data_IF_557188422697
#
_entry.id   IF_557188422697
#
_cell.length_a   1.000
_cell.length_b   1.000
_cell.length_c   1.000
_cell.angle_alpha   90.00
_cell.angle_beta   90.00
_cell.angle_gamma   90.00
#
_symmetry.space_group_name_H-M   'P 1'
#
loop_
_entity.id
_entity.type
_entity.pdbx_description
1 polymer ?
#
# COMPACT_ATOMS: atom_id res chain seq x y z
N UNK A 1 -10.55 1.59 0.29
CA UNK A 1 -10.01 2.45 0.62
C UNK A 1 -10.09 2.23 2.07
N UNK A 2 -9.58 2.28 3.03
CA UNK A 2 -9.23 2.64 4.42
C UNK A 2 -9.80 3.69 5.56
N UNK A 3 -9.61 3.68 6.76
CA UNK A 3 -10.36 4.50 7.42
C UNK A 3 -9.43 5.75 6.68
N UNK A 4 -10.36 7.07 7.02
CA UNK A 4 -10.18 8.52 6.92
C UNK A 4 -9.45 9.31 8.42
N UNK A 5 -8.01 8.80 8.60
CA UNK A 5 -7.77 9.47 9.84
C UNK A 5 -6.87 10.69 9.54
N UNK A 6 -6.35 11.23 8.22
CA UNK A 6 -5.49 12.17 8.00
C UNK A 6 -5.59 13.99 8.66
N UNK A 7 -7.20 13.95 9.23
CA UNK A 7 -7.04 15.10 10.16
C UNK A 7 -6.85 15.14 11.74
N UNK A 8 -6.15 13.86 11.80
CA UNK A 8 -6.09 13.78 13.66
C UNK A 8 -4.64 13.03 13.70
N UNK A 9 -3.92 12.19 12.61
CA UNK A 9 -2.66 11.63 12.93
C UNK A 9 -1.72 12.49 12.36
N UNK A 10 -0.87 13.10 13.03
CA UNK A 10 0.84 13.94 12.72
C UNK A 10 1.68 12.99 11.84
N UNK A 11 2.04 13.51 10.59
CA UNK A 11 2.76 13.19 9.77
C UNK A 11 4.23 13.76 9.54
N UNK A 12 5.63 12.78 9.29
CA UNK A 12 6.50 13.62 9.28
C UNK A 12 7.33 13.11 8.00
N UNK A 13 7.64 13.55 6.84
CA UNK A 13 8.64 13.79 5.65
C UNK A 13 9.48 12.99 6.21
N UNK A 14 10.25 11.75 5.37
CA UNK A 14 11.13 11.23 5.85
C UNK A 14 12.13 10.90 4.46
N UNK A 15 13.09 10.81 4.03
CA UNK A 15 13.71 10.98 3.13
C UNK A 15 14.20 9.36 2.65
N UNK A 16 13.75 9.10 1.39
CA UNK A 16 14.69 7.62 1.05
C UNK A 16 15.84 6.78 1.71
N UNK A 17 16.91 8.32 1.70
CA UNK A 17 17.78 7.55 2.55
C UNK A 17 17.81 7.23 3.88
N UNK A 18 17.08 7.79 4.46
CA UNK A 18 17.20 7.23 6.34
C UNK A 18 16.08 6.12 6.14
N UNK A 19 15.25 5.35 5.08
CA UNK A 19 14.74 4.21 4.97
C UNK A 19 15.89 2.94 4.93
N UNK A 20 17.26 3.19 4.16
CA UNK A 20 18.25 2.58 3.36
C UNK A 20 19.06 1.33 5.04
N UNK A 21 18.83 0.03 4.57
CA UNK A 21 19.07 -1.24 5.43
C UNK A 21 17.79 -1.39 6.05
N UNK A 22 16.37 -0.42 5.95
CA UNK A 22 15.40 -1.06 6.88
C UNK A 22 14.55 -1.57 5.83
N UNK A 23 14.03 -2.66 6.83
CA UNK A 23 13.41 -3.76 6.06
C UNK A 23 11.90 -2.95 5.77
N UNK A 24 11.14 -2.87 4.84
CA UNK A 24 10.02 -2.24 5.00
C UNK A 24 8.71 -3.41 4.09
N UNK A 25 7.64 -3.53 5.24
CA UNK A 25 6.51 -4.28 4.67
C UNK A 25 5.52 -3.44 3.79
N UNK A 26 5.35 -3.68 2.59
CA UNK A 26 4.67 -3.29 1.56
C UNK A 26 3.50 -4.12 1.66
N UNK A 27 2.53 -3.11 1.31
CA UNK A 27 0.74 -3.63 0.73
C UNK A 27 0.98 -3.78 -0.48
N UNK A 28 1.11 -5.19 -1.39
CA UNK A 28 1.29 -5.55 -2.44
C UNK A 28 0.08 -5.42 -3.09
N UNK A 29 -1.18 -5.36 -2.36
CA UNK A 29 -2.41 -5.14 -3.74
C UNK A 29 -2.39 -3.44 -3.72
N UNK A 30 -1.96 -2.71 -2.64
CA UNK A 30 -2.23 -1.31 -2.61
C UNK A 30 -0.95 -0.51 -3.51
N UNK A 31 -0.01 -1.31 -3.88
CA UNK A 31 1.10 -0.93 -4.61
C UNK A 31 0.47 -1.28 -5.98
N UNK A 32 0.00 -2.51 -6.25
CA UNK A 32 0.19 -3.42 -7.72
C UNK A 32 -1.26 -1.96 -8.38
N UNK A 33 -2.33 -1.92 -7.30
CA UNK A 33 -3.18 -0.67 -7.82
C UNK A 33 -2.86 0.43 -7.99
N UNK A 34 -1.81 0.98 -7.35
CA UNK A 34 -1.40 2.63 -7.12
C UNK A 34 -0.71 2.33 -8.76
N UNK A 35 -0.07 1.43 -9.17
CA UNK A 35 0.96 1.37 -10.38
C UNK A 35 -0.31 1.51 -11.49
N UNK A 36 -1.79 0.39 -11.26
CA UNK A 36 -2.70 0.13 -12.09
C UNK A 36 -3.35 1.67 -12.91
N UNK A 37 -3.27 2.39 -11.56
CA UNK A 37 -3.92 3.66 -11.49
C UNK A 37 -3.40 4.67 -12.55
N UNK A 38 -1.98 4.62 -12.44
CA UNK A 38 -1.02 6.19 -12.43
C UNK A 38 -0.49 5.62 -13.62
N UNK A 39 -0.13 4.71 -14.10
CA UNK A 39 0.83 3.82 -15.42
C UNK A 39 0.11 3.51 -16.56
N UNK A 40 -0.36 4.63 -17.49
CA UNK A 40 -1.24 4.82 -18.62
C UNK A 40 -0.48 5.64 -19.27
N UNK A 41 -1.23 5.18 -20.56
CA UNK A 41 -0.60 5.99 -21.73
C UNK A 41 -1.97 7.44 -22.00
N UNK A 42 -1.20 8.43 -22.75
CA UNK A 42 -1.90 9.87 -22.58
C UNK A 42 -3.50 9.68 -22.52
N UNK A 43 -3.99 8.55 -23.47
CA UNK A 43 -5.55 8.61 -23.50
C UNK A 43 -6.26 7.95 -22.53
N UNK A 44 -5.28 7.79 -21.47
CA UNK A 44 -5.44 6.53 -20.34
C UNK A 44 -5.58 5.29 -20.53
N UNK A 45 -5.68 4.94 -21.34
CA UNK A 45 -5.26 3.14 -21.35
C UNK A 45 -4.17 2.82 -20.78
N UNK A 46 -3.99 1.60 -20.04
CA UNK A 46 -3.13 1.12 -19.31
C UNK A 46 -2.34 0.23 -20.27
N UNK A 47 -0.35 0.46 -20.15
CA UNK A 47 0.15 -0.59 -20.74
C UNK A 47 -0.02 -1.86 -20.97
N UNK A 48 0.34 -2.07 -22.35
CA UNK A 48 -0.08 -3.47 -23.00
C UNK A 48 0.90 -4.07 -23.43
N UNK A 49 1.51 -5.74 -23.29
CA UNK A 49 2.11 -6.22 -24.41
C UNK A 49 1.26 -6.18 -25.99
N UNK A 50 1.96 -6.60 -26.78
CA UNK A 50 1.28 -7.16 -28.25
C UNK A 50 0.14 -7.93 -28.42
N UNK A 51 -0.27 -8.77 -26.95
CA UNK A 51 -1.22 -9.85 -26.98
C UNK A 51 -2.60 -9.07 -26.10
N UNK A 52 -2.18 -7.81 -25.96
CA UNK A 52 -3.24 -7.20 -25.22
C UNK A 52 -3.17 -7.36 -23.71
N UNK A 53 -2.34 -7.98 -22.63
CA UNK A 53 -2.28 -7.99 -22.03
C UNK A 53 -1.84 -6.66 -21.03
N UNK A 54 -2.20 -6.22 -19.80
CA UNK A 54 -1.89 -5.57 -19.37
C UNK A 54 -0.67 -5.65 -18.40
N UNK A 55 0.68 -4.64 -18.62
CA UNK A 55 1.93 -4.83 -18.24
C UNK A 55 2.29 -3.37 -17.06
N UNK A 56 1.08 -2.42 -17.19
CA UNK A 56 1.37 -1.35 -16.05
C UNK A 56 1.55 -1.85 -14.70
N UNK A 57 1.44 -2.89 -14.49
CA UNK A 57 1.43 -3.28 -13.11
C UNK A 57 2.99 -3.86 -12.63
N UNK A 58 3.66 -4.72 -13.71
CA UNK A 58 5.13 -4.96 -13.75
C UNK A 58 5.94 -4.08 -13.91
N UNK A 59 5.31 -3.09 -14.79
CA UNK A 59 6.25 -1.80 -14.97
C UNK A 59 6.20 -1.35 -13.44
N UNK A 60 5.45 -0.47 -13.09
CA UNK A 60 5.55 -0.15 -11.78
C UNK A 60 6.10 -1.05 -10.70
N UNK A 61 6.24 -2.14 -10.61
CA UNK A 61 6.63 -3.11 -9.49
C UNK A 61 8.27 -3.29 -9.29
N UNK A 62 8.70 -3.76 -10.91
CA UNK A 62 10.28 -3.40 -11.86
C UNK A 62 11.21 -2.41 -10.98
N UNK A 63 10.83 -1.25 -11.92
CA UNK A 63 11.33 0.34 -11.85
C UNK A 63 11.03 0.46 -9.90
N UNK A 64 10.02 0.45 -9.52
CA UNK A 64 10.02 0.92 -7.99
C UNK A 64 10.89 0.32 -7.34
N UNK A 65 11.25 -1.14 -7.35
CA UNK A 65 11.54 -2.26 -6.33
C UNK A 65 13.25 -1.78 -6.81
N UNK A 66 13.71 -1.35 -8.20
CA UNK A 66 14.82 -1.77 -8.30
C UNK A 66 15.30 -0.55 -7.79
N UNK A 67 14.37 0.73 -7.72
CA UNK A 67 14.78 2.34 -6.80
C UNK A 67 14.79 2.06 -5.03
N UNK A 68 14.14 0.67 -4.53
CA UNK A 68 14.42 0.81 -3.58
C UNK A 68 15.50 -0.10 -3.29
N UNK A 69 15.76 -1.29 -4.09
CA UNK A 69 17.23 -1.58 -3.25
C UNK A 69 18.27 -1.19 -4.34
N UNK A 70 18.24 -0.24 -5.26
CA UNK A 70 19.69 0.95 -5.30
C UNK A 70 20.15 1.88 -4.38
N UNK A 71 19.07 2.53 -3.44
CA UNK A 71 19.32 3.32 -2.28
C UNK A 71 19.34 2.09 -0.81
N UNK A 72 19.77 0.27 -1.49
CA UNK A 72 19.74 -0.14 -0.09
C UNK A 72 18.62 -0.70 1.01
N UNK A 73 17.32 -0.47 0.79
CA UNK A 73 15.97 -0.25 1.25
C UNK A 73 16.14 -2.38 1.21
N UNK A 74 15.38 -2.69 2.23
CA UNK A 74 14.71 -3.72 1.61
C UNK A 74 13.49 -4.27 1.38
N UNK A 75 12.86 -4.30 0.52
CA UNK A 75 11.77 -4.56 0.57
C UNK A 75 11.19 -5.75 0.31
N UNK A 76 10.11 -6.06 0.96
CA UNK A 76 8.80 -7.38 1.61
C UNK A 76 7.57 -7.20 0.99
N UNK A 77 6.96 -7.68 -0.08
CA UNK A 77 5.86 -7.32 -0.31
C UNK A 77 4.85 -8.47 0.04
N UNK A 78 3.70 -7.99 0.81
CA UNK A 78 2.97 -8.65 1.47
C UNK A 78 1.61 -8.40 0.32
N UNK A 79 0.92 -9.80 0.25
CA UNK A 79 -0.05 -10.16 -0.51
C UNK A 79 -1.33 -10.96 0.03
N UNK A 80 -2.34 -10.38 -0.07
CA UNK A 80 -3.73 -10.20 0.70
C UNK A 80 -3.96 -11.94 0.42
N UNK A 81 -4.64 -12.51 1.45
CA UNK A 81 -5.22 -13.56 1.35
C UNK A 81 -7.11 -13.78 1.31
N UNK A 82 -7.20 -14.43 1.80
CA UNK A 82 -8.89 -14.54 1.72
C UNK A 82 -9.53 -13.38 2.56
N UNK A 83 -10.48 -12.31 1.64
CA UNK A 83 -10.67 -11.74 2.57
C UNK A 83 -11.72 -12.19 3.53
N UNK A 84 -11.82 -11.40 4.89
CA UNK A 84 -12.94 -11.79 5.80
C UNK A 84 -14.37 -11.55 5.31
N UNK A 85 -15.36 -12.82 5.24
CA UNK A 85 -16.68 -12.58 4.75
C UNK A 85 -17.40 -11.34 4.98
N UNK A 86 -16.95 -10.69 5.98
CA UNK A 86 -17.66 -9.55 6.41
C UNK A 86 -17.20 -8.29 5.38
N UNK A 87 -16.36 -8.47 4.51
CA UNK A 87 -15.76 -7.44 3.28
C UNK A 87 -16.53 -7.47 2.27
N UNK A 88 -17.86 -8.08 2.24
CA UNK A 88 -18.63 -8.46 1.25
C UNK A 88 -18.99 -7.32 0.48
N UNK A 89 -19.73 -6.67 1.47
CA UNK A 89 -20.65 -5.00 1.31
C UNK A 89 -19.65 -3.85 0.68
N UNK A 90 -18.10 -4.02 1.28
CA UNK A 90 -16.91 -2.91 0.43
C UNK A 90 -16.88 -3.36 -0.72
N UNK A 91 -16.69 -4.57 -1.19
CA UNK A 91 -16.31 -5.39 -2.37
C UNK A 91 -17.56 -4.77 -2.95
N UNK A 92 -18.99 -5.59 -2.75
CA UNK A 92 -19.61 -4.77 -3.57
C UNK A 92 -20.23 -3.54 -3.94
N UNK A 93 -19.65 -2.52 -2.99
CA UNK A 93 -19.53 -0.82 -2.94
C UNK A 93 -18.40 -0.69 -4.27
N UNK A 94 -17.29 -0.89 -4.04
CA UNK A 94 -15.82 -0.65 -4.92
C UNK A 94 -16.44 -1.28 -6.21
N UNK A 95 -17.00 -1.88 -6.21
CA UNK A 95 -17.51 -3.08 -7.94
C UNK A 95 -18.37 -2.12 -8.61
N UNK A 96 -19.53 -1.47 -7.80
CA UNK A 96 -20.48 -0.21 -8.30
C UNK A 96 -19.79 0.68 -8.61
N UNK A 97 -18.79 1.36 -8.03
CA UNK A 97 -17.65 2.70 -8.33
C UNK A 97 -17.08 2.59 -9.34
N UNK A 98 -16.66 1.15 -9.81
CA UNK A 98 -16.15 1.17 -10.87
C UNK A 98 -16.73 0.57 -11.89
N UNK A 99 -18.05 0.47 -11.91
CA UNK A 99 -18.64 0.07 -13.12
C UNK A 99 -19.51 1.74 -13.62
N UNK A 100 -19.06 2.57 -12.64
CA UNK A 100 -19.79 3.91 -12.71
C UNK A 100 -18.82 4.84 -14.05
N UNK A 101 -17.44 4.11 -12.94
CA UNK A 101 -16.28 5.08 -13.90
C UNK A 101 -16.00 4.56 -15.15
N UNK A 102 -16.34 3.07 -15.49
CA UNK A 102 -15.89 2.91 -16.88
C UNK A 102 -17.09 3.25 -17.94
N UNK A 103 -18.02 3.41 -17.61
CA UNK A 103 -19.57 4.77 -18.14
C UNK A 103 -18.79 5.71 -18.30
N UNK A 104 -18.62 6.45 -17.27
CA UNK A 104 -18.21 7.97 -17.20
C UNK A 104 -16.44 8.19 -18.31
N UNK A 105 -15.80 7.03 -18.47
CA UNK A 105 -14.82 6.95 -19.45
C UNK A 105 -15.21 6.76 -20.63
N UNK A 106 -15.95 6.00 -21.52
CA UNK A 106 -16.48 5.75 -22.30
C UNK A 106 -17.21 6.81 -22.55
N UNK A 107 -18.01 7.89 -22.13
CA UNK A 107 -18.56 8.51 -22.59
C UNK A 107 -17.68 9.64 -23.03
N UNK A 108 -16.65 10.01 -21.84
CA UNK A 108 -15.43 11.05 -21.61
C UNK A 108 -14.43 10.55 -23.27
N UNK A 109 -14.74 9.96 -23.49
CA UNK A 109 -13.62 9.01 -24.85
C UNK A 109 -14.53 9.71 -26.40
N UNK A 110 -15.94 9.29 -26.15
CA UNK A 110 -17.15 9.56 -27.07
C UNK A 110 -17.67 11.08 -27.69
N UNK A 111 -16.71 11.85 -26.22
CA UNK A 111 -16.84 13.69 -26.29
C UNK A 111 -15.61 13.84 -26.61
N UNK A 112 -14.63 13.23 -27.26
CA UNK A 112 -12.73 13.14 -27.25
C UNK A 112 -12.60 14.25 -25.93
N UNK A 113 -13.60 14.08 -24.96
CA UNK A 113 -12.53 14.69 -23.82
C UNK A 113 -10.78 13.88 -23.06
N UNK A 114 -10.18 13.73 -23.59
CA UNK A 114 -8.81 12.87 -23.05
C UNK A 114 -8.91 13.08 -21.85
N UNK A 115 -8.86 14.33 -21.08
CA UNK A 115 -8.60 14.41 -19.80
C UNK A 115 -9.66 14.26 -18.95
N UNK A 116 -10.78 14.24 -19.08
CA UNK A 116 -11.80 13.75 -18.40
C UNK A 116 -11.44 12.15 -18.43
N UNK A 117 -11.65 11.07 -20.10
CA UNK A 117 -11.52 9.86 -20.01
C UNK A 117 -9.91 9.55 -18.99
N UNK A 118 -9.15 10.08 -18.77
CA UNK A 118 -7.80 9.81 -18.59
C UNK A 118 -8.48 9.94 -16.92
N UNK A 119 -8.96 10.78 -16.45
CA UNK A 119 -9.46 11.33 -14.67
C UNK A 119 -10.59 9.76 -14.55
N UNK A 120 -11.10 9.41 -15.36
CA UNK A 120 -12.00 8.18 -15.19
C UNK A 120 -11.37 6.52 -15.05
N UNK A 121 -10.38 6.73 -16.24
CA UNK A 121 -9.53 5.92 -16.19
C UNK A 121 -8.33 5.35 -15.51
N UNK A 122 -8.39 6.06 -14.29
CA UNK A 122 -7.67 5.69 -12.87
C UNK A 122 -8.70 4.88 -12.10
N UNK A 123 -9.55 5.35 -11.99
CA UNK A 123 -10.86 4.64 -11.12
C UNK A 123 -11.46 3.17 -11.65
N UNK A 124 -10.94 3.27 -12.91
CA UNK A 124 -11.25 1.52 -14.02
C UNK A 124 -10.13 0.80 -13.16
N UNK A 125 -8.98 0.59 -12.55
CA UNK A 125 -8.18 -0.08 -12.41
C UNK A 125 -8.82 -1.22 -11.95
N UNK A 126 -8.29 -2.48 -12.33
CA UNK A 126 -8.96 -3.81 -11.80
C UNK A 126 -7.40 -4.28 -11.30
N UNK A 127 -7.27 -5.68 -10.87
CA UNK A 127 -6.14 -6.03 -10.27
C UNK A 127 -6.42 -7.68 -10.38
N UNK A 128 -6.28 -8.71 -10.78
CA UNK A 128 -6.64 -9.79 -11.02
C UNK A 128 -5.67 -10.48 -10.18
N UNK A 129 -6.05 -12.08 -10.09
CA UNK A 129 -5.03 -13.07 -9.16
C UNK A 129 -3.96 -13.13 -10.13
N UNK A 130 -3.99 -13.33 -11.69
CA UNK A 130 -2.88 -13.22 -12.63
C UNK A 130 -2.45 -12.34 -12.86
N UNK A 131 -2.58 -11.03 -12.28
CA UNK A 131 -1.62 -9.99 -12.40
C UNK A 131 -0.48 -10.24 -11.08
N UNK A 132 -1.53 -10.65 -9.53
CA UNK A 132 -0.72 -10.53 -8.70
C UNK A 132 0.05 -11.70 -8.87
N UNK A 133 -0.02 -13.01 -9.37
CA UNK A 133 1.14 -13.98 -9.47
C UNK A 133 1.88 -13.78 -10.37
N UNK A 134 1.71 -12.90 -11.28
CA UNK A 134 2.68 -12.13 -12.34
C UNK A 134 3.78 -11.28 -11.28
N UNK A 135 3.54 -10.68 -10.67
CA UNK A 135 3.83 -9.80 -9.75
C UNK A 135 4.74 -10.32 -8.60
N UNK A 136 4.55 -11.78 -8.11
CA UNK A 136 5.13 -12.89 -7.23
C UNK A 136 6.11 -13.25 -8.25
N UNK A 137 5.69 -13.58 -9.52
CA UNK A 137 7.00 -13.80 -10.27
C UNK A 137 8.24 -13.15 -10.39
N UNK A 138 7.75 -11.82 -10.98
CA UNK A 138 8.46 -11.25 -10.74
C UNK A 138 9.83 -10.79 -9.62
N UNK A 139 8.84 -10.76 -8.32
CA UNK A 139 9.99 -10.55 -7.15
C UNK A 139 11.13 -11.55 -6.63
N UNK A 140 10.31 -12.42 -7.33
CA UNK A 140 11.25 -14.15 -7.21
C UNK A 140 12.35 -14.13 -7.79
N UNK A 141 12.21 -13.52 -9.48
CA UNK A 141 13.12 -13.43 -10.16
C UNK A 141 14.07 -11.96 -9.92
N UNK A 142 13.40 -10.86 -9.80
CA UNK A 142 14.48 -9.77 -8.44
C UNK A 142 15.12 -10.06 -7.14
N UNK A 143 14.63 -11.34 -6.56
CA UNK A 143 15.00 -12.15 -5.40
C UNK A 143 14.83 -11.32 -4.47
N UNK A 144 13.90 -10.39 -4.67
CA UNK A 144 13.11 -10.16 -3.28
C UNK A 144 11.60 -10.96 -2.68
N UNK A 145 11.42 -10.89 -1.18
CA UNK A 145 10.86 -11.72 -0.62
C UNK A 145 9.25 -11.13 -0.82
N UNK A 146 8.52 -12.36 -0.48
CA UNK A 146 7.19 -11.34 -0.74
C UNK A 146 6.30 -12.74 0.44
N UNK A 147 5.37 -12.13 1.28
CA UNK A 147 5.06 -13.24 2.45
C UNK A 147 2.97 -12.96 1.73
N UNK A 148 2.28 -14.25 2.09
CA UNK A 148 1.26 -14.72 1.75
C UNK A 148 0.86 -13.80 2.98
N UNK A 149 -0.24 -13.20 3.32
CA UNK A 149 -1.13 -13.36 4.13
C UNK A 149 -2.65 -14.12 4.49
N UNK A 150 -2.69 -14.52 5.96
CA UNK A 150 -4.15 -15.45 5.56
C UNK A 150 -5.18 -15.03 5.54
N UNK A 151 -5.04 -13.68 6.05
CA UNK A 151 -6.11 -12.48 5.66
C UNK A 151 -5.54 -10.98 4.80
N UNK A 152 -5.46 -10.34 5.83
CA UNK A 152 -5.21 -8.84 5.17
C UNK A 152 -3.93 -8.66 5.02
N UNK A 153 -3.13 -8.21 3.76
CA UNK A 153 -1.92 -7.52 4.00
C UNK A 153 -1.36 -6.91 4.66
N UNK A 154 -2.09 -5.58 5.23
CA UNK A 154 -1.42 -4.73 6.20
C UNK A 154 -1.95 -4.99 7.61
N UNK A 155 -2.63 -6.43 7.90
CA UNK A 155 -2.62 -7.19 9.30
C UNK A 155 -0.86 -7.37 9.27
N UNK A 156 -0.78 -8.79 8.08
CA UNK A 156 0.79 -8.87 8.20
C UNK A 156 1.42 -8.41 8.15
N UNK A 157 1.35 -7.03 7.56
CA UNK A 157 2.44 -6.20 7.70
C UNK A 157 2.76 -5.30 9.04
N UNK A 158 1.74 -5.05 9.70
CA UNK A 158 1.30 -4.54 10.88
C UNK A 158 1.79 -5.77 11.65
N UNK A 159 1.75 -6.62 12.08
CA UNK A 159 2.51 -7.89 12.92
C UNK A 159 3.84 -7.69 12.19
N UNK A 160 4.10 -8.09 11.29
CA UNK A 160 5.94 -8.04 11.18
C UNK A 160 6.81 -6.51 11.89
N UNK A 161 5.77 -5.40 11.50
CA UNK A 161 6.69 -4.31 12.59
C UNK A 161 6.38 -4.82 14.12
N UNK A 162 5.28 -5.19 14.64
CA UNK A 162 5.13 -5.34 15.81
C UNK A 162 6.20 -6.46 16.54
N UNK A 163 6.50 -7.33 15.68
CA UNK A 163 7.01 -8.72 15.83
C UNK A 163 9.14 -8.10 15.55
N UNK A 164 9.26 -6.91 15.03
CA UNK A 164 10.42 -6.36 15.13
C UNK A 164 11.17 -6.98 13.34
N UNK A 165 10.62 -7.99 12.29
CA UNK A 165 11.16 -8.55 11.68
C UNK A 165 11.09 -7.35 10.59
N UNK A 166 10.08 -6.40 10.31
CA UNK A 166 9.92 -5.32 9.59
C UNK A 166 9.65 -3.70 10.62
N UNK A 167 10.82 -2.98 9.76
CA UNK A 167 11.14 -1.67 10.46
C UNK A 167 9.88 -0.40 10.34
N UNK A 168 8.85 -1.02 9.34
CA UNK A 168 7.81 -0.22 8.77
C UNK A 168 7.03 -1.11 8.17
N UNK A 169 5.48 -0.54 8.26
CA UNK A 169 4.44 -1.34 6.60
C UNK A 169 4.53 0.10 5.99
N UNK A 170 4.01 -0.33 4.76
CA UNK A 170 4.03 0.71 3.98
C UNK A 170 2.53 0.49 3.19
N UNK A 171 1.38 1.58 3.19
CA UNK A 171 0.38 1.73 2.82
C UNK A 171 -0.05 3.16 2.59
N UNK A 172 -0.93 3.21 1.64
CA UNK A 172 -1.62 4.43 1.32
C UNK A 172 -2.94 5.06 2.67
N UNK A 173 -3.54 3.44 2.84
CA UNK A 173 -4.16 3.32 3.89
C UNK A 173 -3.89 3.58 5.64
N UNK A 174 -4.90 4.06 6.34
CA UNK A 174 -4.47 3.89 7.47
C UNK A 174 -4.10 2.87 8.59
N UNK A 175 -5.26 1.77 8.16
CA UNK A 175 -5.82 0.27 8.29
C UNK A 175 -4.47 -0.43 9.43
N UNK A 176 -2.85 0.21 8.70
CA UNK A 176 -1.66 -0.64 9.07
C UNK A 176 -1.28 -0.17 10.59
N UNK A 177 -2.23 1.14 10.97
CA UNK A 177 -1.88 1.53 12.27
C UNK A 177 -2.78 1.02 13.87
N UNK A 178 -4.15 0.49 12.83
CA UNK A 178 -5.53 0.04 13.30
C UNK A 178 -5.03 -1.49 14.02
N UNK A 179 -4.61 -2.54 13.16
CA UNK A 179 -3.72 -3.12 13.32
C UNK A 179 -2.81 -3.03 13.88
N UNK A 180 -2.25 -2.00 14.71
CA UNK A 180 -1.14 -2.26 15.89
C UNK A 180 0.33 -1.76 14.70
N UNK A 181 0.53 -1.57 13.68
CA UNK A 181 1.92 -1.28 12.93
C UNK A 181 2.33 -0.42 13.78
N UNK A 182 4.09 -0.25 14.75
CA UNK A 182 4.60 0.75 14.96
C UNK A 182 5.01 1.90 14.48
N UNK A 183 5.38 1.80 12.76
CA UNK A 183 5.52 2.56 11.89
C UNK A 183 4.96 2.58 10.76
N UNK A 184 3.97 3.51 9.74
CA UNK A 184 3.55 3.38 8.31
C UNK A 184 4.35 4.46 8.01
N UNK A 185 5.07 3.96 6.86
CA UNK A 185 5.12 5.02 5.72
C UNK A 185 4.23 5.00 4.47
N UNK A 186 3.91 6.19 4.37
CA UNK A 186 3.43 6.93 3.18
C UNK A 186 3.42 7.12 2.19
N UNK A 187 2.58 6.79 0.98
CA UNK A 187 3.43 7.82 -0.65
C UNK A 187 4.87 7.07 -0.61
N UNK A 188 5.47 5.91 -0.25
CA UNK A 188 6.43 5.66 -0.99
C UNK A 188 6.59 4.68 -2.25
N UNK A 189 5.31 3.94 -2.49
CA UNK A 189 5.15 3.92 -3.85
C UNK A 189 4.81 5.11 -5.35
N UNK A 190 4.12 5.95 -4.52
CA UNK A 190 3.88 6.85 -5.59
C UNK A 190 4.64 8.47 -5.27
N UNK A 191 5.88 8.29 -4.56
CA UNK A 191 7.04 9.66 -4.69
C UNK A 191 7.66 9.76 -5.89
N UNK A 192 8.02 10.98 -5.86
CA UNK A 192 8.40 11.80 -6.84
C UNK A 192 7.48 12.94 -7.27
N UNK A 193 7.91 13.44 -8.49
CA UNK A 193 7.03 14.62 -9.08
C UNK A 193 5.54 14.19 -9.48
N UNK A 194 4.63 14.96 -8.88
CA UNK A 194 2.96 14.54 -9.05
C UNK A 194 2.13 15.80 -10.19
N UNK A 195 1.50 15.87 -11.22
CA UNK A 195 1.04 16.71 -11.67
C UNK A 195 -0.26 17.22 -11.07
N UNK A 196 -0.15 18.18 -10.46
CA UNK A 196 -1.92 18.65 -9.58
C UNK A 196 -3.13 18.35 -10.93
N UNK A 197 -3.92 17.83 -10.45
CA UNK A 197 -5.55 17.45 -10.97
C UNK A 197 -5.90 19.00 -11.40
N UNK A 198 -6.50 19.31 -12.49
CA UNK A 198 -6.47 20.04 -13.21
C UNK A 198 -5.63 21.57 -13.01
N UNK A 199 -4.60 21.44 -13.09
CA UNK A 199 -3.43 22.40 -12.95
C UNK A 199 -2.57 22.14 -13.60
N UNK A 200 -1.70 23.13 -14.67
CA UNK A 200 -0.23 22.63 -15.35
C UNK A 200 0.96 22.83 -13.78
N UNK A 201 0.84 22.24 -12.46
CA UNK A 201 1.67 22.35 -11.58
C UNK A 201 2.14 20.89 -10.93
N UNK A 202 3.23 20.82 -10.95
CA UNK A 202 3.65 19.81 -10.09
C UNK A 202 4.33 20.07 -9.04
N UNK A 203 3.40 18.50 -8.17
CA UNK A 203 4.04 18.71 -6.57
C UNK A 203 4.67 17.46 -6.70
N UNK A 204 6.01 18.10 -5.71
CA UNK A 204 6.57 16.87 -5.48
C UNK A 204 6.32 15.83 -3.82
N UNK A 205 6.03 14.87 -4.15
CA UNK A 205 5.25 13.97 -3.10
C UNK A 205 6.76 13.14 -2.50
N UNK A 206 6.84 13.45 -1.41
CA UNK A 206 7.84 13.18 -0.72
C UNK A 206 7.22 11.22 0.17
N UNK A 207 7.22 10.51 1.03
CA UNK A 207 7.33 9.82 1.99
C UNK A 207 6.99 10.00 3.18
N UNK A 208 6.05 10.11 3.65
CA UNK A 208 5.60 10.45 5.44
C UNK A 208 5.68 9.11 6.24
N UNK A 209 6.48 9.90 7.23
CA UNK A 209 6.65 8.27 8.45
C UNK A 209 5.26 8.57 9.39
N UNK A 210 4.59 7.86 10.08
CA UNK A 210 3.84 7.80 11.35
C UNK A 210 4.22 6.65 11.70
N UNK A 211 4.75 7.48 13.20
CA UNK A 211 4.72 6.33 13.85
C UNK A 211 3.41 6.15 15.41
N UNK A 212 2.91 5.10 15.52
CA UNK A 212 1.94 4.81 16.41
C UNK A 212 1.73 5.42 17.73
N UNK A 213 3.05 4.93 18.55
CA UNK A 213 2.98 5.80 19.86
C UNK A 213 3.43 7.04 20.01
N UNK A 214 3.59 7.72 18.71
CA UNK A 214 3.74 9.19 18.98
C UNK A 214 2.34 9.98 18.67
N UNK A 215 1.59 9.22 18.16
CA UNK A 215 0.01 9.49 17.62
C UNK A 215 -0.88 9.31 18.94
N UNK A 216 -0.54 8.08 19.92
CA UNK A 216 -1.17 7.28 21.01
C UNK A 216 -0.75 8.87 21.75
N UNK A 217 0.45 9.02 22.01
CA UNK A 217 0.53 10.00 22.71
C UNK A 217 -0.45 11.12 23.00
N UNK A 218 0.30 11.65 21.40
CA UNK A 218 -0.19 13.29 20.91
C UNK A 218 -1.85 13.24 21.08
N UNK A 219 -2.61 12.73 20.87
CA UNK A 219 -4.05 12.17 20.82
C UNK A 219 -4.53 11.78 22.28
N UNK A 220 -3.66 11.27 22.93
CA UNK A 220 -4.31 10.75 24.67
C UNK A 220 -4.72 9.88 24.66
N UNK A 221 -4.70 8.59 23.67
CA UNK A 221 -5.86 7.70 23.30
C UNK A 221 -5.19 6.52 23.65
N UNK A 222 -5.74 5.24 23.51
CA UNK A 222 -5.02 3.81 23.39
C UNK A 222 -5.69 3.52 21.93
N UNK A 223 -4.39 2.47 21.97
CA UNK A 223 -5.05 1.80 20.53
C UNK A 223 -5.96 1.38 20.12
N UNK A 224 -7.14 0.63 21.56
CA UNK A 224 -8.41 0.47 21.58
C UNK A 224 -9.25 1.75 20.90
N UNK A 225 -8.50 2.62 21.58
CA UNK A 225 -9.80 3.74 21.13
C UNK A 225 -9.42 4.48 19.70
N UNK A 226 -8.24 4.75 19.00
CA UNK A 226 -7.85 4.42 17.93
C UNK A 226 -8.65 3.35 16.72
N UNK A 227 -9.23 2.49 17.20
CA UNK A 227 -9.75 1.54 16.37
C UNK A 227 -11.36 1.82 16.73
N UNK A 228 -11.84 2.40 17.79
CA UNK A 228 -12.89 3.00 18.02
C UNK A 228 -13.27 4.46 17.16
N UNK A 229 -12.81 4.91 17.13
CA UNK A 229 -13.14 5.97 16.46
C UNK A 229 -13.03 5.96 14.89
N UNK A 230 -12.07 4.87 14.37
CA UNK A 230 -12.12 4.57 13.29
C UNK A 230 -13.48 3.40 12.74
N UNK A 231 -14.06 2.69 13.65
CA UNK A 231 -15.10 2.27 13.78
C UNK A 231 -16.53 3.63 13.76
N UNK A 232 -16.44 4.66 14.05
CA UNK A 232 -17.31 5.90 14.37
C UNK A 232 -17.28 6.46 12.58
N UNK A 233 -16.29 6.50 12.66
CA UNK A 233 -15.77 7.25 10.62
C UNK A 233 -16.20 6.61 9.78
N UNK A 234 -15.63 4.99 10.25
CA UNK A 234 -16.25 4.61 8.75
C UNK A 234 -15.14 3.87 8.83
N UNK A 235 -15.09 2.20 8.49
CA UNK A 235 -13.94 1.58 7.82
C UNK A 235 -14.42 0.56 7.18
N UNK A 236 -13.37 -0.14 6.52
CA UNK A 236 -14.00 -0.96 5.59
C UNK A 236 -14.88 -1.96 5.88
N UNK A 237 -15.44 -2.12 7.18
CA UNK A 237 -15.73 -3.32 7.41
C UNK A 237 -17.45 -2.49 8.01
N UNK A 238 -17.13 -1.33 8.15
CA UNK A 238 -18.47 -0.61 8.36
C UNK A 238 -18.58 0.74 7.42
N UNK A 239 -18.20 0.48 6.27
CA UNK A 239 -18.08 1.84 5.51
C UNK A 239 -18.67 3.11 5.32
N UNK A 240 -19.86 3.52 6.37
CA UNK A 240 -20.63 4.57 6.24
C UNK A 240 -20.55 5.39 7.96
N UNK A 241 -19.96 4.29 8.62
CA UNK A 241 -19.82 4.72 10.09
C UNK A 241 -21.00 5.15 10.45
N UNK A 242 -20.88 6.22 11.41
CA UNK A 242 -22.12 7.11 11.86
C UNK A 242 -22.00 8.23 11.17
N UNK A 243 -23.26 8.26 11.16
CA UNK A 243 -23.74 9.72 10.18
C UNK A 243 -23.07 10.76 11.34
N UNK A 244 -22.70 11.91 9.99
CA UNK A 244 -22.96 12.71 10.92
C UNK A 244 -21.36 13.02 11.49
N UNK A 245 -20.43 11.74 12.20
CA UNK A 245 -19.45 12.03 12.94
C UNK A 245 -18.08 11.43 12.25
N UNK A 246 -17.26 12.81 12.09
CA UNK A 246 -15.87 12.48 11.49
C UNK A 246 -14.94 12.56 12.39
N UNK A 247 -13.99 12.43 11.99
CA UNK A 247 -12.53 12.25 12.71
C UNK A 247 -12.42 13.20 13.99
N UNK A 248 -12.43 14.46 13.97
CA UNK A 248 -12.49 15.11 14.89
C UNK A 248 -14.02 15.23 16.21
N UNK A 249 -14.83 14.97 15.83
CA UNK A 249 -15.88 14.35 16.60
C UNK A 249 -16.01 12.97 17.28
N UNK A 250 -15.03 12.08 16.80
CA UNK A 250 -15.42 10.48 16.67
C UNK A 250 -14.40 10.70 18.30
N UNK A 251 -12.75 11.87 17.63
CA UNK A 251 -11.99 11.66 18.81
C UNK A 251 -12.40 12.36 20.14
N UNK A 252 -13.34 13.24 19.89
CA UNK A 252 -13.81 14.18 21.21
C UNK A 252 -15.15 12.98 21.85
N UNK A 253 -15.67 12.45 21.14
CA UNK A 253 -16.41 11.38 21.90
C UNK A 253 -15.93 9.94 22.43
N UNK A 254 -14.99 9.43 21.91
CA UNK A 254 -14.13 8.47 22.76
C UNK A 254 -13.55 9.01 23.93
N UNK A 255 -13.11 10.49 24.02
CA UNK A 255 -11.94 10.78 24.89
C UNK A 255 -13.73 11.03 26.05
N UNK A 256 -14.81 11.85 25.96
CA UNK A 256 -15.61 11.86 26.62
C UNK A 256 -16.22 10.86 27.48
N UNK A 257 -16.66 9.92 26.38
CA UNK A 257 -17.08 8.37 27.06
C UNK A 257 -16.35 7.52 27.67
N UNK A 258 -15.37 7.71 27.14
CA UNK A 258 -13.83 6.66 27.21
C UNK A 258 -14.38 5.35 26.08
N UNK A 259 -15.22 4.82 25.49
CA UNK A 259 -15.12 3.77 24.82
C UNK A 259 -16.54 3.98 23.82
N UNK A 260 -16.53 3.19 22.97
CA UNK A 260 -17.21 3.06 21.72
C UNK A 260 -18.35 2.82 22.34
N UNK A 261 -19.03 1.80 23.14
CA UNK A 261 -19.99 0.97 23.77
C UNK A 261 -21.05 2.59 24.53
N UNK A 262 -20.60 3.12 25.15
CA UNK A 262 -20.73 4.07 25.93
C UNK A 262 -20.95 5.97 25.02
N UNK A 263 -19.91 5.77 23.94
CA UNK A 263 -19.82 6.86 23.19
C UNK A 263 -21.55 6.72 22.03
N UNK A 264 -21.77 5.21 21.74
CA UNK A 264 -22.87 5.13 20.80
C UNK A 264 -24.39 5.28 21.61
N UNK A 265 -24.15 5.10 22.57
CA UNK A 265 -25.99 5.48 23.56
C UNK A 265 -25.50 6.82 23.71
N UNK A 266 -25.00 7.29 23.46
CA UNK A 266 -24.75 9.19 23.89
C UNK A 266 -25.42 9.61 22.18
N UNK A 267 -25.45 8.58 21.36
CA UNK A 267 -25.52 8.94 19.70
C UNK A 267 -27.27 8.66 19.43
N UNK A 268 -27.69 9.22 18.16
CA UNK A 268 -28.85 8.55 17.64
C UNK A 268 -28.76 7.11 17.05
N UNK A 269 -29.87 6.49 17.07
CA UNK A 269 -29.64 5.30 16.70
C UNK A 269 -29.39 5.03 15.28
N UNK A 270 -27.78 4.27 15.53
CA UNK A 270 -27.05 3.81 14.16
C UNK A 270 -27.82 2.19 14.33
N UNK A 271 -27.74 2.31 12.88
CA UNK A 271 -27.30 0.40 12.53
C UNK A 271 -26.01 0.50 12.36
N UNK A 272 -25.73 -0.56 12.44
CA UNK A 272 -23.99 -1.19 11.74
C UNK A 272 -24.29 -2.42 10.96
N UNK A 273 -23.84 -2.50 9.86
CA UNK A 273 -23.95 -3.79 9.54
C UNK A 273 -23.65 -4.78 9.64
N UNK A 274 -22.84 -4.92 10.59
CA UNK A 274 -21.58 -5.42 12.02
C UNK A 274 -21.81 -5.30 13.19
N UNK A 275 -22.07 -6.00 14.14
CA UNK A 275 -21.52 -5.53 15.40
C UNK A 275 -20.43 -4.97 15.20
N UNK A 276 -20.04 -3.50 16.34
CA UNK A 276 -19.25 -2.83 16.21
C UNK A 276 -18.01 -3.72 16.89
N UNK A 277 -18.38 -4.57 17.77
CA UNK A 277 -17.19 -5.74 19.32
C UNK A 277 -16.45 -6.50 18.03
N UNK A 278 -17.33 -7.03 17.05
CA UNK A 278 -16.44 -7.87 16.17
C UNK A 278 -15.66 -7.07 15.19
N UNK A 279 -16.01 -5.63 14.40
CA UNK A 279 -15.18 -4.86 14.23
C UNK A 279 -14.10 -4.56 14.54
N UNK A 280 -14.20 -4.64 15.95
CA UNK A 280 -12.70 -3.91 16.85
C UNK A 280 -11.97 -5.32 16.87
N UNK A 281 -12.79 -6.32 16.96
CA UNK A 281 -11.99 -7.63 17.59
C UNK A 281 -11.02 -8.07 16.39
N UNK A 282 -11.32 -7.64 14.62
CA UNK A 282 -10.62 -7.93 13.78
C UNK A 282 -9.40 -6.96 13.32
N UNK A 283 -9.36 -5.70 13.94
CA UNK A 283 -8.13 -5.25 14.15
C UNK A 283 -7.70 -5.33 15.10
N UNK A 284 -8.07 -5.68 16.59
CA UNK A 284 -7.07 -6.16 17.47
C UNK A 284 -6.18 -7.39 17.84
N UNK A 285 -7.30 -8.20 17.11
CA UNK A 285 -7.30 -9.70 17.13
C UNK A 285 -6.55 -10.37 15.37
N UNK A 286 -6.18 -9.64 14.71
CA UNK A 286 -6.02 -9.97 13.18
C UNK A 286 -5.47 -11.24 12.89
N UNK A 287 -5.74 -12.17 12.02
CA UNK A 287 -5.30 -13.34 11.35
C UNK A 287 -3.92 -12.91 10.49
N UNK A 288 -2.92 -13.43 11.60
CA UNK A 288 -1.28 -13.63 10.67
C UNK A 288 -0.71 -14.78 11.29
N UNK A 289 0.38 -14.84 10.12
CA UNK A 289 1.15 -15.86 10.12
C UNK A 289 2.56 -15.53 10.45
N UNK A 290 3.43 -16.55 11.08
CA UNK A 290 4.75 -16.51 11.34
C UNK A 290 5.69 -17.51 10.07
N UNK A 291 4.90 -18.02 8.76
CA UNK A 291 5.66 -18.53 7.76
C UNK A 291 5.92 -17.95 7.02
N UNK A 292 7.13 -17.34 6.95
CA UNK A 292 7.56 -16.56 5.97
C UNK A 292 9.23 -16.55 6.03
N UNK A 293 9.66 -15.78 5.19
CA UNK A 293 11.36 -16.32 4.89
C UNK A 293 11.96 -14.97 4.33
N UNK A 294 12.81 -14.25 5.03
CA UNK A 294 12.86 -13.07 5.00
C UNK A 294 14.21 -12.82 3.83
N UNK A 295 14.98 -13.31 2.63
CA UNK A 295 15.81 -13.24 1.76
C UNK A 295 15.66 -12.44 0.83
N UNK A 296 16.39 -11.71 1.09
CA UNK A 296 16.83 -11.09 -0.47
C UNK A 296 18.60 -11.44 -0.99
N UNK A 297 17.95 -11.67 -2.12
CA UNK A 297 18.84 -12.45 -3.23
C UNK A 297 19.34 -11.49 -4.61
N UNK A 298 20.29 -12.23 -4.94
CA UNK A 298 21.01 -11.10 -6.23
C UNK A 298 20.02 -11.38 -7.54
N UNK A 299 19.02 -10.71 -8.07
CA UNK A 299 18.41 -10.88 -9.52
C UNK A 299 19.13 -12.10 -10.32
N UNK A 300 17.92 -12.76 -10.71
CA UNK A 300 18.31 -13.68 -11.88
C UNK A 300 17.95 -13.28 -13.07
N UNK A 301 18.97 -12.52 -13.80
CA UNK A 301 19.42 -11.42 -14.58
C UNK A 301 18.37 -12.22 -15.84
N UNK A 302 18.53 -13.57 -16.11
CA UNK A 302 18.43 -14.63 -17.64
C UNK A 302 16.57 -14.34 -17.23
N UNK A 303 16.21 -14.98 -15.99
CA UNK A 303 14.52 -15.46 -15.64
C UNK A 303 13.81 -14.12 -15.87
N UNK A 304 14.31 -12.80 -15.54
CA UNK A 304 13.41 -11.13 -15.38
C UNK A 304 13.73 -11.22 -16.98
N UNK A 305 14.50 -11.11 -17.55
CA UNK A 305 14.66 -10.87 -19.43
C UNK A 305 13.88 -11.69 -19.91
N UNK A 306 13.83 -13.31 -19.88
CA UNK A 306 12.93 -13.91 -20.29
C UNK A 306 11.38 -13.61 -19.98
N UNK A 307 11.07 -13.26 -18.72
CA UNK A 307 9.46 -12.73 -18.40
C UNK A 307 9.19 -11.59 -19.03
N UNK A 308 10.02 -10.66 -18.54
CA UNK A 308 9.78 -9.15 -19.14
C UNK A 308 9.85 -9.02 -20.48
N UNK A 309 10.90 -9.29 -20.90
CA UNK A 309 10.88 -8.92 -22.77
C UNK A 309 10.45 -9.73 -23.64
N UNK A 310 10.95 -11.09 -23.36
CA UNK A 310 10.05 -12.38 -23.94
C UNK A 310 8.92 -12.32 -24.20
N UNK A 311 7.96 -12.73 -22.99
CA UNK A 311 6.68 -12.83 -22.46
C UNK A 311 5.94 -12.22 -22.37
N UNK A 312 6.28 -10.50 -22.12
CA UNK A 312 5.61 -9.16 -21.92
C UNK A 312 5.86 -7.78 -22.67
N UNK A 313 6.84 -8.18 -23.57
CA UNK A 313 7.10 -7.02 -24.45
C UNK A 313 7.76 -5.81 -24.05
N UNK A 314 8.43 -5.75 -22.95
CA UNK A 314 9.31 -4.84 -22.17
C UNK A 314 10.69 -4.74 -23.20
N UNK A 315 11.32 -3.05 -23.01
CA UNK A 315 12.36 -2.65 -23.38
C UNK A 315 13.40 -3.65 -23.45
N UNK A 316 14.19 -4.35 -24.12
CA UNK A 316 15.74 -5.24 -22.85
C UNK A 316 16.74 -4.00 -22.83
N UNK A 317 16.53 -3.41 -23.26
CA UNK A 317 17.58 -1.99 -22.64
C UNK A 317 17.24 -1.48 -21.99
N UNK A 318 15.82 -0.88 -21.31
CA UNK A 318 15.65 -0.46 -20.20
C UNK A 318 15.72 -1.23 -18.92
N UNK A 319 14.91 -2.37 -19.46
CA UNK A 319 15.47 -3.42 -18.18
C UNK A 319 16.77 -3.92 -17.88
N UNK A 320 17.81 -4.41 -18.77
CA UNK A 320 19.01 -4.38 -18.19
C UNK A 320 19.87 -3.07 -17.58
N UNK A 321 18.95 -1.80 -18.42
CA UNK A 321 19.94 -0.85 -17.39
C UNK A 321 19.39 -0.51 -15.93
N UNK A 322 17.98 -1.27 -15.64
CA UNK A 322 17.66 -1.05 -14.60
C UNK A 322 17.99 -2.19 -13.58
N UNK A 323 18.27 -3.55 -14.01
CA UNK A 323 19.12 -4.52 -13.30
C UNK A 323 20.64 -4.56 -13.08
N UNK A 324 21.27 -3.52 -13.71
CA UNK A 324 22.57 -2.92 -13.67
C UNK A 324 22.61 -2.18 -12.68
N UNK A 325 21.81 -1.36 -12.42
CA UNK A 325 21.70 -0.28 -11.23
C UNK A 325 21.53 -1.42 -9.46
N UNK A 326 20.55 -2.16 -9.71
CA UNK A 326 20.80 -3.38 -8.92
C UNK A 326 21.71 -4.04 -8.46
N UNK A 327 22.13 -4.48 -9.79
CA UNK A 327 23.71 -5.09 -9.30
C UNK A 327 24.80 -4.42 -8.81
N UNK A 328 24.70 -2.98 -9.27
CA UNK A 328 26.07 -2.28 -8.91
C UNK A 328 25.99 -2.09 -7.56
N UNK A 329 24.45 -1.51 -6.85
CA UNK A 329 24.18 -1.64 -5.50
C UNK A 329 24.68 -2.97 -4.47
N UNK A 330 24.19 -3.99 -5.21
CA UNK A 330 24.64 -5.42 -4.05
C UNK A 330 26.14 -5.09 -4.11
N UNK A 331 26.96 -4.95 -5.27
CA UNK A 331 28.35 -5.06 -4.86
C UNK A 331 29.06 -4.20 -4.18
N UNK A 332 28.56 -2.48 -4.14
CA UNK A 332 28.77 -1.83 -3.10
C UNK A 332 28.31 -1.61 -1.95
N UNK A 333 27.46 -2.68 -0.89
CA UNK A 333 27.11 -2.84 0.02
C UNK A 333 27.44 -4.16 0.46
N UNK A 334 28.07 -5.05 -0.31
CA UNK A 334 28.78 -6.51 0.15
C UNK A 334 30.20 -6.16 0.76
N UNK A 335 30.73 -4.69 -0.35
CA UNK A 335 32.35 -4.28 -0.25
C UNK A 335 32.11 -3.60 1.02
N UNK A 336 30.87 -2.74 1.69
CA UNK A 336 30.61 -1.94 2.98
C UNK A 336 30.76 -2.91 3.89
N UNK A 337 30.02 -4.04 4.02
CA UNK A 337 29.54 -4.86 4.90
C UNK A 337 31.26 -5.25 5.19
N UNK A 338 32.18 -6.08 4.44
CA UNK A 338 33.10 -6.34 4.30
C UNK A 338 34.22 -5.52 5.04
N UNK A 339 33.73 -4.02 4.62
CA UNK A 339 35.05 -3.01 5.41
C UNK A 339 34.47 -3.07 6.38
N UNK A 340 33.36 -3.03 7.31
CA UNK A 340 33.20 -2.88 8.14
C UNK A 340 33.13 -3.75 9.55
N UNK A 341 33.15 -5.20 9.06
CA UNK A 341 33.93 -6.62 9.45
C UNK A 341 35.03 -6.23 9.77
N UNK A 342 36.06 -5.88 8.99
CA UNK A 342 37.18 -5.64 9.18
C UNK A 342 37.93 -4.47 10.24
N UNK A 343 36.85 -3.23 9.90
CA UNK A 343 37.24 -2.34 11.27
C UNK A 343 36.91 -2.88 12.91
N UNK A 344 35.94 -3.54 12.55
CA UNK A 344 35.61 -3.99 14.17
C UNK A 344 36.14 -5.17 14.30
N UNK A 345 36.95 -5.56 13.89
CA UNK A 345 38.25 -6.82 14.46
C UNK A 345 39.60 -6.31 14.78
N UNK A 346 40.06 -4.75 14.40
CA UNK A 346 41.23 -4.26 14.55
C UNK A 346 40.37 -2.91 15.57
#
# INVERSE_FOLDING_TARGET
>A
MGVDLRDLIPRTPISFEALSGKVIAIDAYNALYQFLSIIRQPDGTPLRDRTGRITSHLSGLLYRTVNFLEIGMKPVYIFDGRPPEIKEMEVLRRRRVKEEAVKKYEEALQRGDLRAARTYAQQTAHLTDEMANEAKRLLEALGVPWVQAPSEGEAQAAYMTIKGDAYAAASQDYDSLLFGAKRLVRNLTISGKRKLPRKDEYVEIEPELIELDKVLQELQITREQLVDIAILIGTDYNPDGVKGVGPKTALKLIKTYGSLEKALKALPETEFPIDPSEVRKMFLEPKVTDNYKLEWRKPDVDAVLRFLCDERDFSRERVTNALSRVLKAHQQYAKQVSLDLFIKKH
#
